data_IF_506253640239
#
_entry.id   IF_506253640239
#
_cell.length_a   1.000
_cell.length_b   1.000
_cell.length_c   1.000
_cell.angle_alpha   90.00
_cell.angle_beta   90.00
_cell.angle_gamma   90.00
#
_symmetry.space_group_name_H-M   'P 1'
#
loop_
_entity.id
_entity.type
_entity.pdbx_description
1 polymer ?
#
# COMPACT_ATOMS: atom_id res chain seq x y z
N UNK A 1 -1.72 16.66 -2.48
CA UNK A 1 -1.49 17.05 -3.88
C UNK A 1 -0.59 15.84 -4.53
N UNK A 2 0.24 14.98 -3.47
CA UNK A 2 1.19 14.06 -3.67
C UNK A 2 0.44 12.81 -3.96
N UNK A 3 -0.73 12.20 -3.57
CA UNK A 3 -1.89 11.33 -4.07
C UNK A 3 -2.13 11.86 -5.79
N UNK A 4 -2.06 12.67 -6.09
CA UNK A 4 -2.01 13.23 -7.64
C UNK A 4 -1.25 12.94 -8.81
N UNK A 5 0.18 12.97 -7.86
CA UNK A 5 1.19 13.03 -9.04
C UNK A 5 1.94 11.51 -9.14
N UNK A 6 1.91 11.22 -8.02
CA UNK A 6 2.48 10.02 -7.44
C UNK A 6 2.12 8.47 -8.50
N UNK A 7 3.14 7.67 -8.36
CA UNK A 7 2.97 6.04 -9.05
C UNK A 7 2.43 5.11 -8.54
N UNK A 8 3.42 5.18 -7.34
CA UNK A 8 3.21 4.48 -6.57
C UNK A 8 2.61 4.93 -5.01
N UNK A 9 1.90 3.98 -4.17
CA UNK A 9 1.63 4.70 -2.80
C UNK A 9 2.06 2.89 -2.10
N UNK A 10 2.84 3.48 -0.87
CA UNK A 10 3.22 2.00 0.53
C UNK A 10 2.01 3.05 1.57
N UNK A 11 1.01 1.97 1.52
CA UNK A 11 0.39 2.11 3.45
C UNK A 11 1.25 1.16 4.60
N UNK A 12 1.94 1.87 5.38
CA UNK A 12 2.77 1.60 6.46
C UNK A 12 1.20 1.40 7.53
N UNK A 13 0.82 0.23 7.55
CA UNK A 13 -0.29 -0.12 9.05
C UNK A 13 0.29 -0.81 10.11
N UNK A 14 1.27 -0.05 10.84
CA UNK A 14 1.50 -0.27 12.06
C UNK A 14 0.26 -0.05 13.43
N UNK A 15 0.35 0.73 14.47
CA UNK A 15 -0.52 0.69 15.57
C UNK A 15 -1.83 1.33 15.54
N UNK A 16 -2.01 1.29 14.22
CA UNK A 16 -3.53 2.03 13.67
C UNK A 16 -4.52 0.56 13.90
N UNK A 17 -5.41 0.66 13.56
CA UNK A 17 -6.95 0.28 13.58
C UNK A 17 -6.97 -0.60 12.10
N UNK A 18 -7.69 -1.33 12.15
CA UNK A 18 -8.91 -1.68 10.89
C UNK A 18 -9.28 -1.40 9.84
N UNK A 19 -10.59 -0.35 10.80
CA UNK A 19 -10.91 0.81 10.40
C UNK A 19 -10.26 1.93 9.63
N UNK A 20 -9.01 2.37 9.87
CA UNK A 20 -8.52 3.31 9.48
C UNK A 20 -7.89 2.56 8.18
N UNK A 21 -7.13 1.59 8.48
CA UNK A 21 -6.32 0.87 7.16
C UNK A 21 -7.55 0.60 5.80
N UNK A 22 -8.86 0.41 6.19
CA UNK A 22 -9.81 0.22 5.33
C UNK A 22 -10.25 1.73 4.35
N UNK A 23 -10.57 2.82 4.95
CA UNK A 23 -10.43 4.00 4.75
C UNK A 23 -9.35 4.61 3.98
N UNK A 24 -8.29 4.27 4.74
CA UNK A 24 -7.28 5.04 3.18
C UNK A 24 -7.48 4.08 2.24
N UNK A 25 -7.56 2.62 2.06
CA UNK A 25 -7.50 2.11 0.76
C UNK A 25 -9.01 2.43 -0.14
N UNK A 26 -10.20 3.03 0.77
CA UNK A 26 -11.42 3.42 0.27
C UNK A 26 -10.90 4.56 -0.33
N UNK A 27 -10.15 5.45 0.42
CA UNK A 27 -9.71 6.97 -0.33
C UNK A 27 -8.70 6.58 -1.56
N UNK A 28 -7.73 5.45 -1.49
CA UNK A 28 -7.00 5.18 -2.52
C UNK A 28 -8.13 4.54 -4.10
N UNK A 29 -9.03 4.35 -3.77
CA UNK A 29 -10.19 3.62 -4.53
C UNK A 29 -10.29 5.57 -5.52
N UNK A 30 -10.86 6.65 -4.67
CA UNK A 30 -11.43 7.31 -5.46
C UNK A 30 -10.44 7.91 -5.87
N UNK A 31 -9.19 8.54 -5.47
CA UNK A 31 -8.14 9.16 -6.03
C UNK A 31 -8.14 9.14 -7.90
N UNK A 32 -8.39 7.85 -8.70
CA UNK A 32 -8.83 8.57 -10.03
C UNK A 32 -9.55 9.31 -10.25
N UNK A 33 -10.62 9.87 -9.74
CA UNK A 33 -11.36 10.79 -9.87
C UNK A 33 -11.03 11.89 -9.64
N UNK A 34 -9.92 12.29 -8.71
CA UNK A 34 -9.32 13.72 -8.01
C UNK A 34 -8.04 14.58 -9.65
N UNK A 35 -8.22 13.86 -10.44
CA UNK A 35 -7.46 15.25 -11.28
C UNK A 35 -5.94 14.41 -11.87
N UNK A 36 -6.35 12.98 -11.15
CA UNK A 36 -5.08 12.25 -11.82
C UNK A 36 -5.12 12.42 -13.25
N UNK A 37 -3.83 12.67 -13.94
CA UNK A 37 -3.73 12.37 -15.29
C UNK A 37 -3.37 10.85 -16.08
N UNK A 38 -3.11 9.84 -14.85
CA UNK A 38 -2.95 8.78 -15.15
C UNK A 38 -3.32 8.10 -13.58
N UNK A 39 -3.70 6.58 -13.89
CA UNK A 39 -3.63 5.57 -12.40
C UNK A 39 -3.15 5.76 -11.95
N UNK A 40 -3.47 5.22 -10.81
CA UNK A 40 -2.31 4.83 -9.77
C UNK A 40 -1.95 3.20 -9.88
N UNK A 41 -0.60 3.02 -10.27
CA UNK A 41 0.29 2.19 -11.03
C UNK A 41 0.35 0.83 -9.87
N UNK A 42 0.74 1.53 -8.64
CA UNK A 42 1.22 0.56 -7.57
C UNK A 42 0.93 0.67 -6.33
N UNK A 43 0.08 -0.21 -5.47
CA UNK A 43 -0.34 -0.09 -4.63
C UNK A 43 0.12 -1.12 -3.60
N UNK A 44 0.59 -0.37 -2.46
CA UNK A 44 0.97 -1.61 -1.03
C UNK A 44 0.39 -1.29 0.00
N UNK A 45 0.36 -2.18 0.41
CA UNK A 45 0.69 -2.33 2.45
C UNK A 45 1.46 -3.08 3.14
N UNK A 46 2.05 -2.52 3.77
CA UNK A 46 2.81 -2.89 4.78
C UNK A 46 2.47 -3.39 6.20
N UNK A 47 2.43 -4.67 6.40
CA UNK A 47 1.71 -5.34 7.79
C UNK A 47 2.97 -4.91 8.85
N UNK A 48 3.00 -4.11 9.68
CA UNK A 48 4.12 -3.87 10.61
C UNK A 48 3.56 -4.31 12.09
N UNK A 49 4.46 -4.25 13.26
CA UNK A 49 3.83 -4.43 14.43
C UNK A 49 3.55 -3.39 14.95
N UNK A 50 2.34 -3.49 16.17
CA UNK A 50 2.02 -4.94 16.89
C UNK A 50 1.04 -5.51 16.10
N UNK A 51 1.06 -6.39 16.64
CA UNK A 51 0.51 -7.85 15.73
C UNK A 51 -1.01 -7.99 15.94
N UNK A 52 -2.15 -8.29 15.53
CA UNK A 52 -3.61 -8.22 15.83
C UNK A 52 -4.30 -8.97 14.87
N UNK A 53 -5.57 -9.39 15.39
CA UNK A 53 -5.75 -10.55 14.57
C UNK A 53 -6.57 -10.08 13.07
N UNK A 54 -6.94 -8.85 12.94
CA UNK A 54 -7.38 -8.26 11.87
C UNK A 54 -5.93 -8.11 11.12
N UNK A 55 -4.42 -8.32 11.62
CA UNK A 55 -3.65 -7.85 10.59
C UNK A 55 -3.10 -9.34 10.09
N UNK A 56 -3.52 -10.35 10.78
CA UNK A 56 -3.41 -11.82 10.29
C UNK A 56 -4.03 -12.36 9.42
N UNK A 57 -5.82 -11.92 9.53
CA UNK A 57 -6.37 -12.44 8.42
C UNK A 57 -6.29 -10.79 7.67
N UNK A 58 -5.62 -10.01 7.48
CA UNK A 58 -5.71 -9.12 6.15
C UNK A 58 -5.54 -9.18 4.81
N UNK A 59 -6.29 -8.80 4.57
CA UNK A 59 -6.28 -9.58 2.80
C UNK A 59 -7.13 -8.23 1.95
N UNK A 60 -6.70 -8.46 0.70
CA UNK A 60 -7.06 -7.07 0.00
C UNK A 60 -7.03 -7.41 -1.66
N UNK A 61 -8.33 -6.67 -2.28
CA UNK A 61 -7.90 -6.97 -3.85
C UNK A 61 -7.68 -5.59 -4.03
N UNK A 62 -6.19 -6.02 -4.94
CA UNK A 62 -5.58 -4.39 -5.80
C UNK A 62 -4.86 -4.13 -4.72
N UNK A 63 -4.26 -4.35 -3.93
CA UNK A 63 -3.13 -4.18 -2.82
C UNK A 63 -2.00 -5.04 -2.97
N UNK A 64 -0.85 -4.64 -2.89
CA UNK A 64 -0.02 -5.63 -2.83
C UNK A 64 0.25 -6.02 -1.07
N UNK A 65 0.45 -6.61 -0.81
CA UNK A 65 0.04 -6.91 1.00
C UNK A 65 1.79 -7.59 1.26
N UNK A 66 2.62 -6.85 2.04
CA UNK A 66 3.85 -7.10 2.51
C UNK A 66 3.62 -7.67 4.02
N UNK A 67 3.61 -8.69 4.21
CA UNK A 67 4.07 -8.87 5.60
C UNK A 67 5.65 -8.38 6.36
N UNK A 68 5.44 -7.57 7.63
CA UNK A 68 6.23 -7.05 7.76
C UNK A 68 6.04 -7.55 9.46
N UNK A 69 5.52 -8.65 9.88
CA UNK A 69 4.85 -9.12 11.02
C UNK A 69 5.64 -9.14 12.53
N UNK A 70 6.95 -9.51 11.90
CA UNK A 70 8.16 -10.35 12.20
C UNK A 70 9.13 -9.30 12.32
N UNK A 71 8.94 -7.20 12.19
CA UNK A 71 9.57 -6.51 11.70
C UNK A 71 9.95 -6.06 10.54
N UNK A 72 10.79 -5.25 10.38
CA UNK A 72 10.99 -4.31 8.98
C UNK A 72 12.58 -4.96 9.08
N UNK A 73 12.71 -5.45 7.49
CA UNK A 73 13.96 -6.23 6.44
C UNK A 73 13.03 -5.23 5.47
N UNK A 74 14.86 -4.69 5.30
CA UNK A 74 14.24 -4.39 3.77
C UNK A 74 14.24 -5.20 2.50
N UNK A 75 14.60 -6.30 2.55
CA UNK A 75 14.51 -7.31 1.63
C UNK A 75 12.27 -7.82 1.30
N UNK A 76 11.93 -7.56 2.56
CA UNK A 76 10.54 -7.49 2.53
C UNK A 76 9.84 -6.42 1.56
N UNK A 77 10.55 -4.99 1.28
CA UNK A 77 10.25 -4.17 -0.03
C UNK A 77 10.73 -4.54 -1.35
N UNK A 78 11.67 -5.53 -1.18
CA UNK A 78 12.08 -5.95 -2.83
C UNK A 78 11.42 -5.93 -4.07
N UNK A 79 9.84 -6.72 -3.36
CA UNK A 79 9.34 -6.74 -4.48
C UNK A 79 8.34 -5.45 -4.84
N UNK A 80 7.94 -5.08 -4.14
CA UNK A 80 7.58 -3.34 -4.38
C UNK A 80 8.35 -2.81 -5.24
N UNK A 81 9.51 -2.78 -4.55
CA UNK A 81 10.79 -1.96 -5.62
C UNK A 81 10.35 -2.43 -6.95
N UNK A 82 10.54 -3.45 -7.24
CA UNK A 82 10.81 -3.88 -8.58
C UNK A 82 9.65 -3.49 -9.06
N UNK A 83 8.17 -3.35 -8.44
CA UNK A 83 6.74 -3.14 -9.23
C UNK A 83 6.81 -1.46 -9.87
N UNK A 84 7.69 -0.83 -8.82
CA UNK A 84 7.61 0.46 -8.86
C UNK A 84 8.89 1.04 -9.76
N UNK A 85 9.67 0.36 -9.99
CA UNK A 85 10.94 0.44 -11.19
C UNK A 85 10.56 -0.38 -12.38
N UNK A 86 9.80 -1.04 -12.59
CA UNK A 86 8.73 -1.16 -13.93
C UNK A 86 7.83 -0.10 -14.88
N UNK A 87 7.51 0.76 -13.90
CA UNK A 87 6.44 1.91 -14.10
C UNK A 87 7.19 2.84 -14.90
N UNK A 88 7.22 3.01 -16.12
CA UNK A 88 7.72 3.44 -17.23
C UNK A 88 8.77 2.80 -17.83
N UNK A 89 8.83 1.93 -17.93
CA UNK A 89 9.92 0.94 -19.29
C UNK A 89 8.94 0.35 -19.95
N UNK A 90 7.69 0.82 -20.38
CA UNK A 90 6.85 0.51 -21.80
C UNK A 90 6.31 1.76 -22.20
#
# INVERSE_FOLDING_TARGET
>A
ENLKSCDAVLIYYGAGNELWVRSITRDLTKITGYGRTRPLQVKAVFLAPPLTQSKERFRSHGLFVISGMEGFSPELLEPFMEMVKAIGKG
#
